data_IF_464063338118
#
_entry.id   IF_464063338118
#
_cell.length_a   1.000
_cell.length_b   1.000
_cell.length_c   1.000
_cell.angle_alpha   90.00
_cell.angle_beta   90.00
_cell.angle_gamma   90.00
#
_symmetry.space_group_name_H-M   'P 1'
#
loop_
_entity.id
_entity.type
_entity.pdbx_description
1 polymer ?
#
# COMPACT_ATOMS: atom_id res chain seq x y z
N UNK A 1 10.21 -15.04 44.29
CA UNK A 1 11.16 -14.70 43.51
C UNK A 1 11.09 -14.78 42.05
N UNK A 2 10.09 -14.75 41.81
CA UNK A 2 9.23 -14.43 40.22
C UNK A 2 9.19 -13.17 39.64
N UNK A 3 8.76 -12.38 40.86
CA UNK A 3 8.12 -11.04 40.46
C UNK A 3 9.26 -9.82 40.51
N UNK A 4 10.52 -10.06 40.35
CA UNK A 4 11.73 -9.08 40.51
C UNK A 4 12.46 -9.40 39.26
N UNK A 5 12.62 -10.45 38.36
CA UNK A 5 13.19 -10.62 37.32
C UNK A 5 12.70 -10.10 35.98
N UNK A 6 10.86 -9.47 36.22
CA UNK A 6 10.79 -8.97 34.85
C UNK A 6 11.04 -7.32 34.80
N UNK A 7 11.03 -7.13 36.34
CA UNK A 7 10.73 -5.85 36.90
C UNK A 7 12.34 -5.21 36.10
N UNK A 8 13.53 -6.22 36.91
CA UNK A 8 15.08 -6.00 36.66
C UNK A 8 15.77 -6.32 35.28
N UNK A 9 14.19 -6.97 34.25
CA UNK A 9 14.92 -6.81 32.67
C UNK A 9 14.10 -5.90 32.03
N UNK A 10 12.92 -4.94 32.71
CA UNK A 10 12.01 -3.89 32.20
C UNK A 10 13.33 -2.65 32.61
N UNK A 11 13.78 -2.67 33.77
CA UNK A 11 14.45 -1.52 34.26
C UNK A 11 16.22 -1.60 34.13
N UNK A 12 16.54 -2.45 33.06
CA UNK A 12 17.71 -2.60 33.19
C UNK A 12 17.82 -1.28 31.97
N UNK A 13 18.88 -0.51 32.02
CA UNK A 13 19.13 0.67 31.32
C UNK A 13 19.30 0.47 30.22
N UNK A 14 19.65 -1.17 29.62
CA UNK A 14 20.10 -1.52 28.68
C UNK A 14 18.62 -1.33 27.52
N UNK A 15 17.99 -2.21 27.92
CA UNK A 15 16.77 -2.10 27.50
C UNK A 15 16.06 -0.55 27.44
N UNK A 16 15.86 -0.23 28.64
CA UNK A 16 15.14 1.34 28.02
C UNK A 16 15.97 2.14 27.29
N UNK A 17 17.38 2.27 27.48
CA UNK A 17 18.33 2.54 25.97
C UNK A 17 17.95 2.08 24.59
N UNK A 18 17.81 0.82 24.63
CA UNK A 18 17.02 0.63 22.94
C UNK A 18 16.02 0.88 22.98
N UNK A 19 14.96 0.74 23.75
CA UNK A 19 13.76 1.73 23.14
C UNK A 19 13.77 2.74 23.27
N UNK A 20 14.90 3.72 24.13
CA UNK A 20 14.74 5.43 23.76
C UNK A 20 15.33 5.56 22.43
N UNK A 21 16.39 4.62 22.14
CA UNK A 21 16.85 5.07 20.65
C UNK A 21 16.01 4.68 19.32
N UNK A 22 15.79 4.11 19.79
CA UNK A 22 14.19 3.28 18.69
C UNK A 22 13.64 4.38 18.68
N UNK A 23 12.78 4.86 19.23
CA UNK A 23 11.89 5.75 19.69
C UNK A 23 12.35 7.41 19.29
N UNK A 24 13.86 7.62 19.44
CA UNK A 24 14.33 8.87 18.69
C UNK A 24 14.67 8.44 17.02
N UNK A 25 15.41 7.46 16.67
CA UNK A 25 15.30 6.83 15.29
C UNK A 25 14.03 7.21 14.72
N UNK A 26 12.90 6.69 15.41
CA UNK A 26 11.54 7.14 14.68
C UNK A 26 11.23 8.52 14.69
N UNK A 27 11.42 9.40 15.47
CA UNK A 27 11.18 10.64 15.61
C UNK A 27 11.87 11.45 14.71
N UNK A 28 12.95 11.44 14.47
CA UNK A 28 14.25 11.81 13.72
C UNK A 28 13.56 11.27 12.60
N UNK A 29 13.81 10.27 12.24
CA UNK A 29 13.05 9.93 10.30
C UNK A 29 11.60 10.60 9.95
N UNK A 30 11.22 10.52 10.96
CA UNK A 30 9.47 10.88 10.76
C UNK A 30 9.74 12.77 10.14
N UNK A 31 10.64 13.16 10.68
CA UNK A 31 10.39 14.70 10.15
C UNK A 31 11.36 15.68 9.47
N UNK A 32 12.19 15.03 8.94
CA UNK A 32 12.99 15.88 7.46
C UNK A 32 12.66 15.44 6.12
N UNK A 33 12.33 13.86 6.20
CA UNK A 33 12.02 13.47 4.48
C UNK A 33 10.39 13.66 3.95
N UNK A 34 9.47 13.59 5.38
CA UNK A 34 8.60 13.63 5.21
C UNK A 34 7.77 15.20 4.95
N UNK A 35 8.39 16.08 5.40
CA UNK A 35 7.72 17.52 5.14
C UNK A 35 8.46 17.85 4.34
N UNK A 36 9.78 17.53 4.06
CA UNK A 36 10.00 17.93 2.26
C UNK A 36 9.54 17.50 1.37
N UNK A 37 8.70 16.24 0.92
CA UNK A 37 7.96 15.50 -0.07
C UNK A 37 6.40 16.36 0.49
N UNK A 38 6.47 16.26 1.99
CA UNK A 38 4.54 16.83 1.71
C UNK A 38 4.25 18.11 1.08
N UNK A 39 6.06 19.27 1.44
CA UNK A 39 6.02 20.75 0.91
C UNK A 39 5.81 20.56 -0.50
N UNK A 40 7.12 20.27 -1.29
CA UNK A 40 6.80 19.79 -2.38
C UNK A 40 5.56 19.14 -3.22
N UNK A 41 4.84 18.35 -2.33
CA UNK A 41 3.66 18.20 -3.27
C UNK A 41 2.27 18.85 -3.14
N UNK A 42 2.46 19.70 -1.40
CA UNK A 42 1.88 20.88 -1.58
C UNK A 42 1.85 22.00 -3.10
N UNK A 43 2.90 22.14 -2.61
CA UNK A 43 3.43 22.81 -4.63
C UNK A 43 2.69 23.05 -5.62
N UNK A 44 3.25 21.23 -5.83
CA UNK A 44 2.72 20.26 -7.02
C UNK A 44 1.01 20.59 -7.04
N UNK A 45 0.76 20.57 -6.12
CA UNK A 45 -1.17 20.38 -5.89
C UNK A 45 -1.62 21.58 -6.43
N UNK A 46 -0.74 22.84 -6.08
CA UNK A 46 -0.88 24.06 -6.55
C UNK A 46 -0.81 24.62 -7.66
N UNK A 47 0.73 23.83 -7.79
CA UNK A 47 0.50 24.10 -9.61
C UNK A 47 -0.57 23.45 -10.57
N UNK A 48 -0.77 21.99 -10.25
CA UNK A 48 -1.71 21.41 -11.03
C UNK A 48 -3.19 22.01 -10.76
N UNK A 49 -3.54 22.89 -9.71
CA UNK A 49 -5.18 23.46 -9.48
C UNK A 49 -4.83 24.71 -10.69
N UNK A 50 -4.06 25.40 -10.65
CA UNK A 50 -3.60 26.41 -10.97
C UNK A 50 -3.75 26.43 -12.85
N UNK A 51 -3.00 25.54 -13.51
CA UNK A 51 -2.67 24.66 -14.34
C UNK A 51 -4.35 24.50 -14.82
N UNK A 52 -5.03 23.64 -13.85
CA UNK A 52 -6.91 23.20 -14.62
C UNK A 52 -7.21 24.32 -14.49
N UNK A 53 -7.04 25.66 -14.27
CA UNK A 53 -8.13 26.81 -14.07
C UNK A 53 -7.57 27.22 -15.29
N UNK A 54 -6.32 27.18 -15.46
CA UNK A 54 -5.81 28.19 -17.03
C UNK A 54 -6.22 27.29 -18.47
N UNK A 55 -6.34 26.26 -17.84
CA UNK A 55 -7.03 24.86 -19.00
C UNK A 55 -8.39 25.46 -19.21
N UNK A 56 -9.36 25.40 -18.36
CA UNK A 56 -10.55 25.60 -18.02
C UNK A 56 -11.16 26.87 -19.19
N UNK A 57 -10.25 28.14 -18.40
CA UNK A 57 -10.52 29.54 -19.26
C UNK A 57 -9.87 29.32 -20.28
N UNK A 58 -9.42 28.56 -21.05
CA UNK A 58 -9.10 28.57 -23.02
C UNK A 58 -9.86 28.31 -23.65
N UNK A 59 -10.21 29.36 -24.09
CA UNK A 59 -10.91 29.37 -25.23
C UNK A 59 -10.62 28.66 -26.91
N UNK A 60 -9.30 28.78 -26.86
CA UNK A 60 -8.85 27.73 -27.77
C UNK A 60 -7.84 27.14 -27.78
N UNK A 61 -6.91 27.02 -28.89
CA UNK A 61 -5.82 26.38 -28.94
C UNK A 61 -4.08 27.17 -28.81
N UNK A 62 -4.43 28.33 -29.02
CA UNK A 62 -3.25 29.30 -28.74
C UNK A 62 -3.35 29.28 -27.16
N UNK A 63 -4.31 29.57 -26.56
CA UNK A 63 -4.54 30.05 -25.14
C UNK A 63 -4.12 28.87 -24.09
N UNK A 64 -4.65 27.81 -24.44
CA UNK A 64 -4.46 26.27 -24.30
C UNK A 64 -3.13 25.83 -24.01
N UNK A 65 -2.07 26.29 -25.16
CA UNK A 65 -0.89 26.08 -26.13
C UNK A 65 0.39 25.78 -24.13
N UNK A 66 0.12 27.07 -23.99
CA UNK A 66 1.00 27.21 -22.74
C UNK A 66 0.44 26.26 -21.53
N UNK A 67 -0.42 26.43 -20.71
CA UNK A 67 -0.96 25.27 -19.59
C UNK A 67 -0.54 23.95 -19.82
N UNK A 68 -0.55 23.39 -21.35
CA UNK A 68 -0.44 21.59 -21.35
C UNK A 68 1.32 21.61 -21.44
N UNK A 69 2.14 22.53 -21.74
CA UNK A 69 3.22 23.09 -21.51
C UNK A 69 3.59 22.29 -20.09
N UNK A 70 3.09 22.91 -19.43
CA UNK A 70 3.23 23.47 -17.93
C UNK A 70 2.30 22.18 -17.24
N UNK A 71 1.55 21.14 -17.78
CA UNK A 71 0.86 20.42 -17.35
C UNK A 71 1.85 18.74 -17.43
N UNK A 72 2.42 19.03 -18.78
CA UNK A 72 3.72 17.90 -19.12
C UNK A 72 4.76 17.60 -18.23
N UNK A 73 5.15 18.86 -17.61
CA UNK A 73 6.54 18.64 -16.69
C UNK A 73 5.76 18.47 -15.17
N UNK A 74 4.38 18.62 -14.98
CA UNK A 74 4.22 18.12 -13.73
C UNK A 74 3.49 16.80 -13.30
N UNK A 75 3.13 15.75 -14.64
CA UNK A 75 2.62 14.90 -14.76
C UNK A 75 3.86 13.49 -15.00
N UNK A 76 3.49 12.45 -14.73
CA UNK A 76 4.30 11.02 -14.84
C UNK A 76 4.74 11.08 -16.17
N UNK A 77 6.15 11.07 -16.40
CA UNK A 77 6.46 11.27 -17.97
C UNK A 77 6.74 9.91 -18.57
N UNK A 78 6.52 9.05 -17.35
CA UNK A 78 6.63 7.43 -17.53
C UNK A 78 5.33 6.95 -18.59
N UNK A 79 4.07 7.88 -18.32
CA UNK A 79 2.60 7.75 -19.14
C UNK A 79 2.92 8.05 -20.47
N UNK A 80 3.76 8.57 -21.33
CA UNK A 80 3.37 9.09 -22.84
C UNK A 80 3.24 8.14 -23.37
N UNK A 81 4.30 7.09 -23.53
CA UNK A 81 4.48 5.49 -24.07
C UNK A 81 4.17 4.48 -23.78
N UNK A 82 2.95 4.50 -23.11
CA UNK A 82 2.23 3.91 -22.34
C UNK A 82 0.58 3.09 -22.22
N UNK A 83 0.11 2.29 -22.09
CA UNK A 83 -1.08 2.54 -21.80
C UNK A 83 -1.62 2.58 -20.24
N UNK A 84 -0.18 2.71 -19.32
CA UNK A 84 -0.62 2.37 -17.95
C UNK A 84 -1.14 3.61 -17.20
N UNK A 85 -2.15 3.36 -16.45
CA UNK A 85 -3.15 4.37 -16.39
C UNK A 85 -2.78 4.86 -14.85
N UNK A 86 -1.65 4.09 -13.89
CA UNK A 86 -1.04 4.37 -12.37
C UNK A 86 0.24 5.53 -13.08
N UNK A 87 0.59 5.03 -14.52
CA UNK A 87 1.90 6.42 -15.12
C UNK A 87 0.94 7.50 -15.51
N UNK A 88 0.07 8.35 -15.86
CA UNK A 88 -1.19 9.03 -16.07
C UNK A 88 -1.10 9.16 -17.70
N UNK A 89 -1.38 8.24 -18.30
CA UNK A 89 -1.08 7.29 -19.83
C UNK A 89 -2.62 8.06 -20.17
N UNK A 90 -4.18 8.33 -19.40
CA UNK A 90 -4.64 8.72 -20.21
C UNK A 90 -4.91 10.15 -20.06
N UNK A 91 -4.17 10.69 -19.09
CA UNK A 91 -3.77 12.05 -19.41
C UNK A 91 -2.31 12.81 -20.72
N UNK A 92 -2.07 12.03 -21.08
CA UNK A 92 -1.06 12.53 -21.61
C UNK A 92 -2.01 12.48 -23.47
N UNK A 93 -2.90 10.74 -23.30
CA UNK A 93 -3.96 11.04 -24.48
C UNK A 93 -4.60 12.33 -24.48
N UNK A 94 -4.88 12.83 -23.61
CA UNK A 94 -5.95 13.68 -23.77
C UNK A 94 -5.31 15.32 -23.73
N UNK A 95 -4.13 15.23 -23.74
CA UNK A 95 -2.95 16.42 -23.97
C UNK A 95 -3.08 16.07 -25.37
N UNK A 96 -2.46 14.96 -25.89
CA UNK A 96 -2.79 15.03 -27.91
C UNK A 96 -3.43 14.95 -28.13
N UNK A 97 -4.78 14.63 -27.79
CA UNK A 97 -6.18 15.17 -28.17
C UNK A 97 -6.29 16.56 -28.67
N UNK A 98 -5.98 16.94 -27.27
CA UNK A 98 -6.77 19.21 -27.35
C UNK A 98 -4.90 19.27 -28.69
N UNK A 99 -4.17 19.11 -28.83
CA UNK A 99 -3.13 19.40 -29.75
C UNK A 99 -3.37 19.07 -31.09
N UNK A 100 -4.38 18.35 -31.79
CA UNK A 100 -4.80 18.04 -32.65
C UNK A 100 -5.65 18.83 -33.58
N UNK A 101 -6.09 19.79 -32.75
CA UNK A 101 -6.90 21.27 -33.40
C UNK A 101 -8.76 20.20 -34.01
N UNK A 102 -9.40 19.52 -33.14
CA UNK A 102 -10.14 18.73 -33.46
C UNK A 102 -11.43 19.92 -33.02
N UNK A 103 -12.45 19.00 -33.67
CA UNK A 103 -14.12 19.82 -33.10
C UNK A 103 -14.25 19.15 -31.78
N UNK A 104 -13.61 18.64 -30.79
CA UNK A 104 -13.97 17.76 -30.30
C UNK A 104 -13.15 18.65 -28.68
N UNK A 105 -13.02 19.59 -28.83
CA UNK A 105 -11.67 20.36 -28.14
C UNK A 105 -12.37 20.58 -26.62
N UNK A 106 -13.66 21.24 -26.67
CA UNK A 106 -14.54 21.71 -25.11
C UNK A 106 -14.66 19.97 -24.62
N UNK A 107 -15.19 19.12 -25.14
CA UNK A 107 -14.91 17.90 -24.42
C UNK A 107 -13.57 17.11 -24.05
N UNK A 108 -12.48 17.39 -24.64
CA UNK A 108 -11.51 17.22 -24.21
C UNK A 108 -10.86 17.66 -23.02
N UNK A 109 -11.24 19.35 -23.30
CA UNK A 109 -10.90 20.01 -22.03
C UNK A 109 -11.45 19.50 -20.68
N UNK A 110 -12.76 19.14 -20.93
CA UNK A 110 -13.84 18.48 -19.56
C UNK A 110 -12.87 17.77 -19.31
N UNK A 111 -12.57 16.97 -19.74
CA UNK A 111 -12.27 15.72 -19.62
C UNK A 111 -10.88 15.60 -18.83
N UNK A 112 -10.17 16.30 -19.58
CA UNK A 112 -8.54 16.68 -19.13
C UNK A 112 -8.79 17.20 -17.62
N UNK A 113 -9.59 18.34 -17.04
CA UNK A 113 -10.19 18.85 -16.00
C UNK A 113 -10.50 17.38 -14.89
N UNK A 114 -11.50 17.09 -15.26
CA UNK A 114 -11.97 15.50 -14.29
C UNK A 114 -10.47 14.47 -14.18
N UNK A 115 -10.00 14.64 -15.42
CA UNK A 115 -8.84 13.74 -14.95
C UNK A 115 -7.24 14.25 -14.11
N UNK A 116 -7.43 15.62 -14.02
CA UNK A 116 -6.70 16.32 -13.25
C UNK A 116 -7.12 16.70 -11.39
N UNK A 117 -8.98 16.18 -11.40
CA UNK A 117 -9.66 16.77 -10.30
C UNK A 117 -9.00 15.31 -9.72
N UNK A 118 -9.28 13.85 -10.49
CA UNK A 118 -8.94 12.30 -9.68
C UNK A 118 -7.53 11.81 -9.76
N UNK A 119 -6.94 12.65 -10.24
CA UNK A 119 -5.99 12.83 -9.80
C UNK A 119 -5.14 13.97 -8.25
N UNK A 120 -5.38 14.82 -8.61
CA UNK A 120 -5.36 15.34 -7.03
C UNK A 120 -6.25 14.89 -5.50
N UNK A 121 -7.66 14.35 -6.15
CA UNK A 121 -8.04 13.29 -5.13
C UNK A 121 -7.15 12.02 -4.42
N UNK A 122 -6.53 12.35 -5.39
CA UNK A 122 -5.86 10.47 -5.20
C UNK A 122 -4.87 10.55 -4.81
N UNK A 123 -3.79 11.51 -5.09
CA UNK A 123 -2.38 12.47 -4.27
C UNK A 123 -2.98 12.72 -3.11
N UNK A 124 -4.04 13.30 -2.67
CA UNK A 124 -4.41 13.38 -1.30
C UNK A 124 -4.88 12.31 -0.15
N UNK A 125 -5.29 11.28 -0.76
CA UNK A 125 -6.02 9.97 0.00
C UNK A 125 -4.53 9.34 -0.02
N UNK A 126 -3.43 9.59 -1.04
CA UNK A 126 -2.28 9.13 -0.68
C UNK A 126 -1.81 9.40 0.50
N UNK A 127 -1.65 11.03 0.33
CA UNK A 127 -0.40 11.59 0.98
C UNK A 127 -0.99 11.39 2.85
N UNK A 128 -2.34 11.44 2.92
CA UNK A 128 -2.79 11.39 4.03
C UNK A 128 -2.62 10.16 4.94
N UNK A 129 -2.69 8.79 3.73
CA UNK A 129 -1.77 7.56 4.02
C UNK A 129 -0.33 7.41 4.56
N UNK A 130 0.27 8.26 3.62
CA UNK A 130 1.67 8.36 4.16
C UNK A 130 2.34 9.24 5.14
N UNK A 131 1.41 10.33 5.56
CA UNK A 131 1.43 10.83 7.22
C UNK A 131 1.01 9.87 8.27
N UNK A 132 -0.01 9.23 8.39
CA UNK A 132 -0.48 7.86 9.05
C UNK A 132 0.91 7.26 9.26
N UNK A 133 2.00 7.40 8.11
CA UNK A 133 2.94 6.78 8.33
C UNK A 133 3.06 5.02 8.42
N UNK A 134 4.22 4.29 8.58
CA UNK A 134 4.13 2.90 8.80
C UNK A 134 4.17 2.70 9.71
N UNK A 135 2.61 2.72 11.10
CA UNK A 135 2.51 2.66 12.20
C UNK A 135 2.16 1.17 12.29
N UNK A 136 2.12 0.38 11.03
CA UNK A 136 1.74 -0.84 11.09
C UNK A 136 3.39 -1.36 11.02
N UNK A 137 4.17 -1.02 10.37
CA UNK A 137 5.42 -1.69 10.53
C UNK A 137 5.86 -1.69 12.02
N UNK A 138 5.94 -0.85 12.56
CA UNK A 138 5.75 -0.64 14.52
C UNK A 138 5.51 -1.29 15.01
N UNK A 139 3.93 -1.36 14.78
CA UNK A 139 3.32 -2.44 15.64
C UNK A 139 3.63 -4.26 15.24
N UNK A 140 3.89 -4.06 13.55
CA UNK A 140 4.13 -5.59 13.51
C UNK A 140 5.78 -5.77 14.19
N UNK A 141 7.20 -5.70 14.17
CA UNK A 141 7.88 -5.25 14.64
C UNK A 141 7.85 -5.20 16.09
N UNK A 142 6.84 -4.52 16.84
CA UNK A 142 6.70 -4.75 18.20
C UNK A 142 6.34 -6.16 18.53
N UNK A 143 5.51 -6.36 17.57
CA UNK A 143 4.45 -7.62 18.11
C UNK A 143 5.93 -9.16 18.03
N UNK A 144 6.30 -8.81 16.70
CA UNK A 144 7.42 -9.95 16.52
C UNK A 144 8.55 -9.98 17.16
N UNK A 145 9.03 -8.92 17.92
CA UNK A 145 10.30 -8.54 18.97
C UNK A 145 9.58 -9.15 20.29
N UNK A 146 8.38 -8.95 21.01
CA UNK A 146 7.63 -9.32 22.09
C UNK A 146 7.72 -10.89 21.94
N UNK A 147 7.14 -11.34 20.77
CA UNK A 147 7.13 -12.81 20.98
C UNK A 147 8.48 -13.71 20.34
N UNK A 148 9.65 -12.78 20.10
CA UNK A 148 11.08 -13.58 20.24
C UNK A 148 11.07 -13.43 21.89
N UNK A 149 11.00 -12.48 22.25
CA UNK A 149 11.39 -11.97 23.44
C UNK A 149 11.30 -13.32 24.62
N UNK A 150 9.21 -13.61 24.02
CA UNK A 150 8.83 -14.74 25.34
C UNK A 150 8.98 -16.00 24.93
N UNK A 151 9.78 -16.47 23.74
CA UNK A 151 9.80 -17.66 23.07
C UNK A 151 11.22 -17.87 23.85
N UNK A 152 12.22 -16.74 23.55
CA UNK A 152 13.59 -16.92 24.05
C UNK A 152 13.49 -17.08 25.99
N UNK A 153 12.81 -16.67 26.15
CA UNK A 153 12.50 -16.98 27.58
C UNK A 153 11.80 -18.13 28.22
N UNK A 154 11.02 -19.01 27.71
CA UNK A 154 11.06 -20.36 27.63
C UNK A 154 12.10 -20.97 27.29
N UNK A 155 12.46 -20.37 26.03
CA UNK A 155 13.70 -21.59 25.64
C UNK A 155 15.23 -21.67 26.47
N UNK A 156 15.29 -20.62 26.96
CA UNK A 156 16.15 -20.09 27.90
C UNK A 156 16.50 -20.69 29.71
N UNK A 157 14.87 -20.49 30.18
CA UNK A 157 14.74 -20.79 31.26
C UNK A 157 13.80 -21.66 31.98
N UNK A 158 12.78 -22.29 31.00
CA UNK A 158 11.77 -23.44 31.41
C UNK A 158 12.49 -24.89 30.69
N UNK A 159 12.84 -24.53 29.20
CA UNK A 159 13.21 -26.09 29.16
C UNK A 159 14.74 -26.63 29.15
N UNK A 160 15.53 -25.51 29.01
CA UNK A 160 16.96 -25.96 29.81
C UNK A 160 17.09 -26.85 27.89
N UNK A 161 17.07 -26.76 26.86
CA UNK A 161 17.73 -27.38 26.28
C UNK A 161 19.34 -26.95 25.81
N UNK A 162 20.26 -27.99 25.74
CA UNK A 162 21.44 -27.46 25.56
C UNK A 162 22.03 -27.49 24.22
N UNK A 163 21.20 -27.62 22.84
CA UNK A 163 21.82 -27.36 21.87
C UNK A 163 21.50 -25.59 21.07
N UNK A 164 22.41 -25.40 21.05
CA UNK A 164 22.59 -23.66 20.44
C UNK A 164 21.99 -23.73 19.21
N UNK A 165 22.28 -24.81 18.54
CA UNK A 165 21.60 -25.17 16.77
C UNK A 165 20.04 -24.69 17.01
N UNK A 166 19.24 -25.59 17.79
CA UNK A 166 17.51 -25.60 17.61
C UNK A 166 17.21 -24.40 18.00
N UNK A 167 17.69 -23.41 19.50
CA UNK A 167 17.30 -22.07 19.15
C UNK A 167 17.89 -21.15 18.15
N UNK A 168 18.89 -21.10 17.57
CA UNK A 168 19.14 -20.45 16.25
C UNK A 168 18.26 -20.54 15.21
N UNK A 169 18.01 -22.02 14.34
CA UNK A 169 17.43 -22.55 13.61
C UNK A 169 15.60 -21.94 13.73
N UNK A 170 14.95 -21.82 15.63
CA UNK A 170 13.94 -21.53 15.44
C UNK A 170 13.97 -19.57 15.77
N UNK A 171 14.67 -18.98 15.81
CA UNK A 171 14.78 -17.18 15.68
C UNK A 171 14.81 -17.78 14.16
N UNK A 172 15.68 -17.72 13.11
CA UNK A 172 15.71 -18.06 11.71
C UNK A 172 14.21 -18.11 11.17
N UNK A 173 13.78 -19.30 11.76
CA UNK A 173 12.50 -19.39 11.12
C UNK A 173 11.12 -18.44 11.30
N UNK A 174 11.47 -18.00 12.64
CA UNK A 174 10.62 -16.35 13.22
C UNK A 174 10.83 -14.92 13.00
N UNK A 175 12.30 -15.25 12.37
CA UNK A 175 12.21 -13.84 11.40
C UNK A 175 11.86 -14.08 9.75
N UNK A 176 12.10 -15.20 9.41
CA UNK A 176 11.35 -15.35 7.96
C UNK A 176 10.28 -14.54 7.22
N UNK A 177 9.50 -14.39 8.38
CA UNK A 177 8.06 -13.23 7.82
C UNK A 177 8.34 -11.80 7.37
N UNK A 178 9.46 -11.39 8.29
CA UNK A 178 10.49 -9.83 8.09
C UNK A 178 11.55 -9.81 6.89
N UNK A 179 11.68 -11.41 6.63
CA UNK A 179 12.89 -11.55 5.66
C UNK A 179 12.20 -12.02 4.27
N UNK A 180 10.85 -12.73 4.16
CA UNK A 180 10.89 -12.89 2.81
C UNK A 180 9.93 -11.51 1.97
N UNK A 181 10.69 -10.86 0.84
CA UNK A 181 10.17 -10.11 0.34
C UNK A 181 8.81 -9.41 0.17
N UNK A 182 8.82 -8.41 -0.29
CA UNK A 182 7.56 -7.62 -0.38
C UNK A 182 6.93 -7.83 -2.12
N UNK A 183 7.67 -9.00 -2.19
CA UNK A 183 7.45 -9.58 -4.03
C UNK A 183 5.76 -10.01 -4.08
N UNK A 184 5.17 -9.95 -3.71
CA UNK A 184 3.75 -9.70 -4.15
C UNK A 184 3.39 -9.03 -4.73
N UNK A 185 3.71 -7.91 -5.09
CA UNK A 185 3.98 -6.84 -6.62
C UNK A 185 2.61 -7.57 -7.19
N UNK A 186 1.27 -7.27 -7.43
CA UNK A 186 -0.05 -7.30 -8.64
C UNK A 186 0.37 -7.14 -9.51
N UNK A 187 0.65 -8.13 -10.36
CA UNK A 187 1.40 -7.36 -11.98
C UNK A 187 0.07 -6.82 -12.33
N UNK A 188 -0.08 -5.96 -13.87
CA UNK A 188 -0.95 -5.14 -14.16
C UNK A 188 -2.23 -5.79 -14.61
N UNK A 189 -1.69 -6.65 -15.40
CA UNK A 189 -3.06 -8.33 -15.30
C UNK A 189 -3.93 -8.46 -14.49
N UNK A 190 -3.44 -9.19 -13.16
CA UNK A 190 -4.33 -9.35 -11.84
C UNK A 190 -4.77 -7.72 -11.39
N UNK A 191 -4.98 -6.69 -11.90
CA UNK A 191 -5.73 -5.07 -11.82
C UNK A 191 -6.57 -5.30 -12.40
N UNK A 192 -6.23 -5.61 -13.87
CA UNK A 192 -7.23 -5.24 -15.02
C UNK A 192 -8.42 -6.50 -14.83
N UNK A 193 -7.31 -7.87 -14.56
CA UNK A 193 -9.14 -8.86 -13.75
C UNK A 193 -10.01 -8.81 -12.95
N UNK A 194 -9.35 -7.90 -12.31
CA UNK A 194 -10.26 -7.18 -10.62
C UNK A 194 -10.85 -6.60 -11.00
N UNK A 195 -10.33 -5.32 -12.06
CA UNK A 195 -11.39 -4.16 -12.69
C UNK A 195 -12.74 -4.77 -13.38
N UNK A 196 -12.35 -6.09 -14.07
CA UNK A 196 -13.18 -6.73 -14.76
C UNK A 196 -14.22 -7.40 -13.83
N UNK A 197 -14.09 -7.46 -12.49
CA UNK A 197 -15.93 -8.10 -11.45
C UNK A 197 -14.98 -9.07 -10.71
N UNK A 198 -13.63 -9.99 -10.91
CA UNK A 198 -13.12 -11.21 -10.30
C UNK A 198 -12.63 -10.35 -8.79
N UNK A 199 -13.20 -10.51 -7.65
CA UNK A 199 -13.31 -10.14 -6.39
C UNK A 199 -12.00 -11.38 -5.92
N UNK A 200 -12.04 -12.15 -6.75
CA UNK A 200 -11.57 -13.49 -6.52
C UNK A 200 -9.62 -13.85 -5.95
N UNK A 201 -9.03 -12.64 -6.72
CA UNK A 201 -7.79 -12.94 -6.84
C UNK A 201 -7.10 -12.57 -6.00
N UNK A 202 -7.57 -11.51 -4.79
CA UNK A 202 -6.98 -11.01 -3.72
C UNK A 202 -7.13 -12.06 -2.57
N UNK A 203 -8.47 -12.24 -1.94
CA UNK A 203 -9.24 -13.13 -1.79
C UNK A 203 -8.73 -14.73 -1.38
N UNK A 204 -8.11 -14.99 -2.47
CA UNK A 204 -7.65 -16.23 -2.64
C UNK A 204 -5.96 -16.31 -2.03
N UNK A 205 -5.64 -15.26 -2.75
CA UNK A 205 -3.78 -14.98 -2.28
C UNK A 205 -4.00 -14.68 -0.38
N UNK A 206 -5.31 -14.47 -0.09
CA UNK A 206 -5.66 -14.26 1.56
C UNK A 206 -5.55 -15.64 2.03
N UNK A 207 -6.97 -16.66 1.30
CA UNK A 207 -6.71 -18.13 1.91
C UNK A 207 -6.11 -18.90 1.62
N UNK A 208 -4.97 -18.50 0.62
CA UNK A 208 -3.73 -19.41 0.26
C UNK A 208 -2.91 -19.20 1.66
N UNK A 209 -2.28 -17.94 1.99
CA UNK A 209 -1.65 -17.60 3.08
C UNK A 209 -2.38 -17.99 4.39
N UNK A 210 -3.31 -18.02 4.50
CA UNK A 210 -4.70 -18.35 5.91
C UNK A 210 -4.13 -19.90 5.91
N UNK A 211 -4.58 -20.76 4.50
CA UNK A 211 -4.15 -22.64 4.85
C UNK A 211 -2.69 -22.33 5.20
N UNK A 212 -1.56 -21.63 4.95
CA UNK A 212 -0.22 -22.18 5.19
C UNK A 212 -0.09 -22.26 5.90
N UNK A 213 -0.72 -20.78 7.17
CA UNK A 213 -0.12 -20.99 8.76
C UNK A 213 -1.24 -21.67 9.13
N UNK A 214 -1.89 -22.22 8.64
CA UNK A 214 -2.97 -23.18 9.74
C UNK A 214 -2.24 -24.88 9.43
N UNK A 215 -1.76 -25.35 8.05
CA UNK A 215 -0.78 -26.30 7.57
C UNK A 215 0.63 -26.43 8.27
N UNK A 216 0.86 -25.00 8.77
CA UNK A 216 2.24 -25.20 9.69
C UNK A 216 1.68 -25.18 11.50
N UNK A 217 0.82 -25.00 11.29
CA UNK A 217 -0.27 -25.04 13.41
C UNK A 217 -0.69 -26.66 13.28
N UNK A 218 -1.02 -27.16 11.83
CA UNK A 218 -0.92 -28.96 12.29
C UNK A 218 -0.01 -29.47 12.13
N UNK A 219 0.83 -29.01 11.36
CA UNK A 219 2.05 -29.58 11.21
C UNK A 219 2.97 -29.26 12.57
N UNK A 220 2.20 -28.69 13.50
CA UNK A 220 3.40 -28.53 14.51
C UNK A 220 2.63 -29.31 15.76
N UNK A 221 1.17 -29.80 15.62
CA UNK A 221 0.66 -30.09 16.24
C UNK A 221 0.91 -31.88 16.04
N UNK A 222 1.37 -32.10 14.87
CA UNK A 222 1.18 -33.60 14.57
C UNK A 222 3.17 -34.26 14.96
N UNK A 223 4.21 -32.83 14.61
CA UNK A 223 5.83 -33.06 15.27
C UNK A 223 5.59 -33.40 16.38
N UNK A 224 4.65 -32.66 17.27
CA UNK A 224 4.48 -32.77 18.70
C UNK A 224 3.94 -34.19 19.69
N UNK A 225 2.91 -34.15 18.67
CA UNK A 225 2.46 -36.26 18.94
C UNK A 225 3.42 -37.13 18.49
N UNK A 226 4.34 -37.05 17.70
CA UNK A 226 5.58 -37.59 17.43
C UNK A 226 6.93 -37.51 18.30
N UNK A 227 6.39 -36.90 19.24
CA UNK A 227 8.21 -36.02 20.03
C UNK A 227 7.07 -35.95 21.71
N UNK A 228 6.24 -37.04 22.01
CA UNK A 228 5.75 -37.39 23.00
C UNK A 228 6.99 -36.79 24.78
N UNK A 229 8.55 -36.86 24.46
CA UNK A 229 8.97 -36.81 25.09
C UNK A 229 9.66 -34.91 25.76
N UNK A 230 8.77 -34.41 25.16
CA UNK A 230 9.28 -33.16 25.41
C UNK A 230 8.45 -32.39 25.91
N UNK A 231 8.26 -32.08 27.61
CA UNK A 231 7.86 -31.46 28.68
C UNK A 231 7.31 -30.03 28.47
N UNK A 232 6.73 -30.03 27.08
CA UNK A 232 6.48 -28.43 27.16
C UNK A 232 4.76 -28.03 27.45
N UNK A 233 4.80 -26.92 28.46
CA UNK A 233 3.34 -26.56 28.69
C UNK A 233 2.75 -25.99 27.43
N UNK A 234 1.76 -26.00 26.83
CA UNK A 234 0.55 -25.89 26.05
C UNK A 234 0.51 -24.38 25.92
N UNK A 235 0.78 -23.56 26.64
CA UNK A 235 0.63 -22.10 26.85
C UNK A 235 2.04 -21.51 26.00
N UNK A 236 2.72 -22.15 26.06
CA UNK A 236 4.41 -21.60 25.83
C UNK A 236 4.52 -22.13 24.21
N UNK A 237 3.75 -22.95 23.74
CA UNK A 237 3.77 -23.04 22.39
C UNK A 237 3.11 -22.62 21.49
N UNK A 238 1.47 -22.38 22.38
CA UNK A 238 0.58 -21.28 21.46
C UNK A 238 1.08 -19.76 20.95
N UNK A 239 1.05 -19.41 21.98
CA UNK A 239 1.72 -17.85 22.03
C UNK A 239 2.06 -17.23 21.15
N UNK A 240 3.24 -18.14 20.50
CA UNK A 240 4.36 -17.58 19.50
C UNK A 240 3.24 -17.67 18.24
N UNK A 241 2.96 -18.92 18.06
CA UNK A 241 2.17 -18.92 17.06
C UNK A 241 1.51 -18.17 16.74
N UNK A 242 0.23 -17.60 18.27
CA UNK A 242 -0.50 -16.69 17.86
C UNK A 242 -0.28 -15.44 17.24
N UNK A 243 0.83 -14.98 18.43
CA UNK A 243 1.58 -13.55 18.16
C UNK A 243 1.69 -14.03 16.28
N UNK A 244 2.68 -14.97 15.94
CA UNK A 244 2.93 -14.61 13.89
C UNK A 244 2.01 -14.90 13.60
N UNK A 245 0.42 -15.51 13.64
CA UNK A 245 -0.60 -15.13 13.05
C UNK A 245 -1.48 -13.74 13.04
N UNK A 246 -1.34 -13.08 14.27
CA UNK A 246 -1.45 -11.63 14.32
C UNK A 246 -0.56 -10.71 13.28
N UNK A 247 0.76 -11.08 13.61
CA UNK A 247 1.32 -10.21 12.53
C UNK A 247 1.14 -10.20 11.10
N UNK A 248 1.01 -11.71 10.71
CA UNK A 248 0.31 -12.12 8.97
C UNK A 248 -0.86 -11.27 8.55
N UNK A 249 -1.81 -11.52 9.33
CA UNK A 249 -2.78 -11.00 9.44
C UNK A 249 -2.91 -9.38 9.26
N UNK A 250 -2.28 -8.49 10.28
CA UNK A 250 -1.60 -7.43 10.34
C UNK A 250 -1.52 -6.76 9.23
N UNK A 251 -0.24 -7.62 8.85
CA UNK A 251 0.58 -6.88 7.03
C UNK A 251 -0.21 -7.31 5.90
N UNK A 252 -1.27 -8.24 6.46
CA UNK A 252 -1.92 -8.59 4.82
C UNK A 252 -3.30 -7.54 5.16
N UNK A 253 -3.68 -7.23 5.96
CA UNK A 253 -4.54 -6.12 5.95
C UNK A 253 -4.32 -4.27 6.04
N UNK A 254 -3.16 -4.23 5.77
CA UNK A 254 -2.27 -3.07 5.33
C UNK A 254 -1.53 -3.17 3.59
N UNK A 255 -1.71 -4.09 3.07
CA UNK A 255 -1.35 -4.45 1.86
C UNK A 255 -2.84 -4.46 1.18
N UNK A 256 -3.62 -4.77 1.87
CA UNK A 256 -5.02 -4.74 1.37
C UNK A 256 -4.90 -3.16 0.65
N UNK A 257 -5.19 -2.62 2.18
CA UNK A 257 -5.32 -1.22 1.58
C UNK A 257 -4.66 -0.40 1.38
N UNK A 258 -3.57 -0.90 0.97
CA UNK A 258 -2.93 -0.14 -0.55
C UNK A 258 -3.26 0.03 -1.45
N UNK A 259 -3.77 -1.51 -1.80
CA UNK A 259 -4.28 -2.07 -3.05
C UNK A 259 -5.57 -1.16 -3.36
N UNK A 260 -6.67 -1.26 -2.75
CA UNK A 260 -7.97 -0.40 -2.53
C UNK A 260 -7.64 0.85 -2.99
N UNK A 261 -6.75 1.49 -2.64
CA UNK A 261 -6.34 2.92 -3.22
C UNK A 261 -6.19 3.45 -4.50
N UNK A 262 -5.39 2.19 -5.40
CA UNK A 262 -4.72 2.09 -6.75
C UNK A 262 -6.00 1.93 -7.32
N UNK A 263 -6.73 0.91 -6.86
CA UNK A 263 -8.15 0.20 -7.26
C UNK A 263 -8.85 1.25 -7.18
N UNK A 264 -9.26 2.48 -6.21
CA UNK A 264 -10.54 3.19 -5.92
C UNK A 264 -9.78 4.26 -7.55
N UNK A 265 -8.56 4.71 -7.89
CA UNK A 265 -8.35 5.19 -9.19
C UNK A 265 -8.67 5.16 -10.17
N UNK A 266 -8.54 3.54 -10.99
CA UNK A 266 -8.83 3.28 -12.18
C UNK A 266 -9.87 2.75 -12.34
N UNK A 267 -11.16 3.13 -11.28
CA UNK A 267 -12.24 2.79 -11.64
C UNK A 267 -12.32 4.70 -11.62
N UNK A 268 -12.29 5.60 -11.39
CA UNK A 268 -12.98 6.88 -10.99
C UNK A 268 -12.47 6.73 -12.55
N UNK A 269 -11.54 6.71 -13.06
CA UNK A 269 -10.76 7.03 -14.67
C UNK A 269 -11.66 6.29 -15.41
N UNK A 270 -12.21 5.03 -15.29
CA UNK A 270 -12.98 4.19 -16.03
C UNK A 270 -14.09 4.59 -15.95
N UNK A 271 -14.65 5.10 -15.17
CA UNK A 271 -16.14 5.64 -15.06
C UNK A 271 -15.87 7.56 -15.68
N UNK A 272 -14.70 8.01 -15.10
CA UNK A 272 -14.56 9.58 -16.45
C UNK A 272 -14.81 9.21 -17.69
N UNK A 273 -14.28 8.23 -18.30
CA UNK A 273 -14.36 7.80 -19.57
C UNK A 273 -15.61 7.48 -19.84
N UNK A 274 -16.26 6.73 -19.01
CA UNK A 274 -17.91 6.13 -19.45
C UNK A 274 -18.50 7.29 -19.53
N UNK A 275 -18.85 8.26 -18.70
CA UNK A 275 -19.59 9.23 -18.68
C UNK A 275 -19.21 10.12 -20.20
N UNK A 276 -18.06 10.44 -20.31
CA UNK A 276 -17.82 11.21 -21.85
C UNK A 276 -18.27 10.28 -22.73
N UNK A 277 -18.30 8.83 -23.43
CA UNK A 277 -18.94 8.26 -23.95
C UNK A 277 -20.22 8.37 -24.14
N UNK A 278 -21.07 8.10 -23.21
CA UNK A 278 -22.59 8.41 -22.91
C UNK A 278 -22.66 10.19 -23.16
N UNK A 279 -22.35 11.41 -22.86
CA UNK A 279 -22.30 12.14 -23.31
C UNK A 279 -22.29 12.61 -25.34
N UNK A 280 -20.94 11.97 -25.00
CA UNK A 280 -21.04 11.60 -27.05
C UNK A 280 -22.49 11.13 -27.56
N UNK A 281 -22.16 9.98 -27.21
CA UNK A 281 -23.48 9.15 -27.58
C UNK A 281 -25.27 10.25 -28.00
N UNK A 282 -25.11 10.36 -26.55
CA UNK A 282 -26.40 11.36 -26.70
C UNK A 282 -26.42 13.23 -27.61
N UNK A 283 -25.03 13.56 -27.72
CA UNK A 283 -24.95 14.52 -28.35
C UNK A 283 -25.47 14.10 -29.66
N UNK A 284 -24.87 13.40 -30.70
CA UNK A 284 -24.97 12.81 -31.57
C UNK A 284 -26.07 12.24 -32.02
N UNK A 285 -26.91 11.84 -31.15
CA UNK A 285 -28.51 11.31 -30.86
C UNK A 285 -29.48 12.58 -31.36
N UNK A 286 -29.12 13.61 -30.59
CA UNK A 286 -29.94 14.93 -30.73
C UNK A 286 -29.76 15.45 -32.12
N UNK A 287 -28.68 15.20 -32.74
CA UNK A 287 -27.64 15.98 -34.36
C UNK A 287 -28.59 15.23 -35.11
N UNK A 288 -28.57 14.03 -34.96
CA UNK A 288 -29.35 13.13 -35.88
C UNK A 288 -31.07 13.27 -35.99
N UNK A 289 -31.51 13.43 -35.04
CA UNK A 289 -33.26 14.03 -34.84
C UNK A 289 -33.65 15.65 -35.31
N UNK A 290 -32.32 16.40 -35.47
CA UNK A 290 -32.36 17.51 -36.25
C UNK A 290 -32.37 17.75 -37.14
N UNK A 291 -31.55 16.61 -37.94
CA UNK A 291 -31.33 16.39 -39.21
C UNK A 291 -32.36 15.87 -40.35
N UNK A 292 -33.64 15.47 -39.69
CA UNK A 292 -34.73 14.73 -40.02
C UNK A 292 -36.20 15.58 -40.37
#
# INVERSE_FOLDING_TARGET
MESNVLATVLTSSVVAGVISSLVAYFQFHKNNKLVYITNERKAWRSDIRRIAEEIEAATGYEDIRKPLVELKVRINAYGKNTDDVKKDSHIWKVIERLQKQNDDFDEAKQLLILYLSTLLKMDWERSKEEIKGNTYKIVLYFVTLATEIVYCHIYLVELKISSNLMFIGSIIIMMLPIILPERSGINLDDAIEWVKGKENIFFHKFIKTMCICLLLFIGSILLECLFDSILMKWTEFWLPMVLLFVGFTIRYLYEYRKYLLDIYYIQNISMCRNTEKKCMHYENGIKDEKNI
#
